data_IF_948049359129
#
_entry.id   IF_948049359129
#
_cell.length_a   1.000
_cell.length_b   1.000
_cell.length_c   1.000
_cell.angle_alpha   90.00
_cell.angle_beta   90.00
_cell.angle_gamma   90.00
#
_symmetry.space_group_name_H-M   'P 1'
#
loop_
_entity.id
_entity.type
_entity.pdbx_description
1 polymer ?
#
# COMPACT_ATOMS: atom_id res chain seq x y z
N UNK A 1 12.31 -3.98 -15.17
CA UNK A 1 12.29 -2.86 -15.36
C UNK A 1 11.42 -1.65 -14.23
N UNK A 2 10.32 -2.37 -14.48
CA UNK A 2 9.50 -1.58 -13.02
C UNK A 2 9.43 -2.01 -11.69
N UNK A 3 10.09 -3.50 -11.66
CA UNK A 3 10.24 -3.89 -10.33
C UNK A 3 11.79 -3.57 -9.85
N UNK A 4 12.31 -2.92 -10.85
CA UNK A 4 14.10 -2.80 -10.58
C UNK A 4 14.10 -0.99 -10.32
N UNK A 5 13.05 -0.18 -11.04
CA UNK A 5 12.73 1.19 -10.54
C UNK A 5 12.04 1.32 -9.29
N UNK A 6 11.44 0.45 -8.71
CA UNK A 6 10.45 0.83 -7.46
C UNK A 6 11.66 -0.17 -6.14
N UNK A 7 12.77 -0.58 -6.42
CA UNK A 7 13.38 -0.77 -5.53
C UNK A 7 12.93 -2.17 -4.84
N UNK A 8 12.29 -2.93 -5.62
CA UNK A 8 11.88 -4.43 -5.47
C UNK A 8 12.58 -5.78 -5.78
N UNK A 9 13.42 -5.01 -7.54
CA UNK A 9 14.52 -6.06 -7.39
C UNK A 9 15.55 -4.85 -7.92
N UNK A 10 16.93 -5.87 -7.65
CA UNK A 10 18.34 -4.72 -7.50
C UNK A 10 18.43 -5.04 -9.38
N UNK A 11 18.59 -3.52 -9.43
CA UNK A 11 19.03 -3.35 -11.03
C UNK A 11 19.81 -4.18 -11.45
N UNK A 12 19.72 -4.81 -12.83
CA UNK A 12 21.00 -5.65 -13.56
C UNK A 12 21.53 -4.53 -14.38
N UNK A 13 22.74 -4.55 -14.03
CA UNK A 13 24.12 -4.22 -15.58
C UNK A 13 23.87 -4.65 -17.02
N UNK A 14 22.05 -5.65 -17.47
CA UNK A 14 21.78 -6.48 -18.31
C UNK A 14 22.01 -8.16 -18.55
N UNK A 15 22.47 -8.49 -17.27
CA UNK A 15 22.43 -9.92 -17.02
C UNK A 15 20.86 -10.14 -16.56
N UNK A 16 20.66 -11.17 -16.90
CA UNK A 16 19.47 -12.43 -16.12
C UNK A 16 19.61 -12.43 -14.49
N UNK A 17 19.05 -11.36 -14.02
CA UNK A 17 18.67 -11.38 -12.60
C UNK A 17 17.95 -12.68 -12.02
N UNK A 18 19.22 -13.88 -11.44
CA UNK A 18 18.94 -14.60 -11.07
C UNK A 18 19.70 -14.95 -10.28
N UNK A 19 18.73 -14.13 -8.76
CA UNK A 19 19.73 -13.71 -7.42
C UNK A 19 19.48 -15.11 -6.63
N UNK A 20 20.68 -15.57 -6.80
CA UNK A 20 20.46 -16.53 -5.80
C UNK A 20 20.20 -16.10 -4.19
N UNK A 21 20.27 -15.35 -3.69
CA UNK A 21 19.68 -14.65 -2.32
C UNK A 21 17.78 -13.93 -2.36
N UNK A 22 17.43 -15.04 -1.68
CA UNK A 22 16.20 -14.86 -1.43
C UNK A 22 15.96 -13.26 -0.46
N UNK A 23 16.92 -12.54 -0.12
CA UNK A 23 17.09 -11.56 0.75
C UNK A 23 15.82 -10.40 -0.35
N UNK A 24 14.61 -10.32 0.46
CA UNK A 24 13.78 -9.27 -0.02
C UNK A 24 14.10 -7.65 0.08
N UNK A 25 13.69 -6.99 -1.25
CA UNK A 25 14.64 -5.37 -0.66
C UNK A 25 15.57 -5.08 -1.20
N UNK A 26 16.02 -4.17 -2.23
CA UNK A 26 17.39 -3.42 -2.48
C UNK A 26 17.86 -2.47 -1.17
N UNK A 27 16.72 -1.51 -0.83
CA UNK A 27 17.60 -0.65 0.14
C UNK A 27 17.59 -1.18 1.66
N UNK A 28 18.30 -0.66 2.38
CA UNK A 28 18.17 -0.78 3.56
C UNK A 28 18.63 0.34 4.36
N UNK A 29 18.22 0.23 6.21
CA UNK A 29 17.85 1.30 7.24
C UNK A 29 17.30 2.47 6.81
N UNK A 30 17.15 3.58 7.36
CA UNK A 30 16.19 4.82 7.29
C UNK A 30 15.94 5.47 6.07
N UNK A 31 17.66 5.65 5.47
CA UNK A 31 17.21 5.91 3.91
C UNK A 31 16.88 5.17 3.43
N UNK A 32 16.95 4.23 3.01
CA UNK A 32 16.17 3.30 2.12
C UNK A 32 14.26 3.16 2.49
N UNK A 33 14.13 3.65 3.62
CA UNK A 33 12.76 4.11 3.95
C UNK A 33 12.24 5.32 2.78
N UNK A 34 13.14 6.27 3.63
CA UNK A 34 13.13 7.94 2.45
C UNK A 34 13.09 7.85 1.24
N UNK A 35 14.03 6.96 0.60
CA UNK A 35 13.92 6.71 -0.52
C UNK A 35 12.60 6.02 -1.30
N UNK A 36 12.23 4.65 -0.66
CA UNK A 36 10.91 3.99 -0.44
C UNK A 36 9.70 5.54 -0.93
N UNK A 37 9.86 6.24 0.69
CA UNK A 37 8.33 7.44 0.63
C UNK A 37 8.56 8.20 -0.66
N UNK A 38 9.88 8.96 -0.99
CA UNK A 38 10.22 9.62 -2.05
C UNK A 38 9.74 9.19 -3.31
N UNK A 39 10.09 7.88 -3.72
CA UNK A 39 9.55 7.49 -4.63
C UNK A 39 8.00 6.88 -4.71
N UNK A 40 7.28 6.95 -3.85
CA UNK A 40 5.83 6.46 -3.34
C UNK A 40 5.11 7.71 -2.97
N UNK A 41 5.83 9.29 -3.17
CA UNK A 41 5.11 9.83 -2.24
C UNK A 41 4.13 10.18 -3.24
N UNK A 42 2.81 10.70 -2.24
CA UNK A 42 1.19 10.86 -2.36
C UNK A 42 0.85 9.85 -2.90
N UNK A 43 0.69 8.69 -2.92
CA UNK A 43 0.56 7.15 -3.58
C UNK A 43 -0.71 6.75 -2.64
N UNK A 44 -1.73 6.92 -2.12
CA UNK A 44 -2.78 6.23 -1.17
C UNK A 44 -2.94 4.77 -1.25
N UNK A 45 -2.45 4.33 -0.17
CA UNK A 45 -2.17 2.80 -0.03
C UNK A 45 -2.73 2.81 1.46
N UNK A 46 -3.36 0.88 1.49
CA UNK A 46 -4.17 0.90 2.68
C UNK A 46 -2.91 1.18 4.02
N UNK A 47 -3.26 1.81 5.11
CA UNK A 47 -2.76 1.90 6.43
C UNK A 47 -1.37 1.11 6.51
N UNK A 48 -2.62 -0.60 7.03
CA UNK A 48 -1.87 -1.52 7.16
C UNK A 48 -0.73 -1.91 6.14
N UNK A 49 -0.75 -1.69 4.85
CA UNK A 49 -0.06 -1.86 3.93
C UNK A 49 1.25 -1.61 4.06
N UNK A 50 1.55 -0.92 4.29
CA UNK A 50 2.81 0.35 4.13
C UNK A 50 4.28 -0.48 5.05
N UNK A 51 3.34 -0.99 6.28
CA UNK A 51 3.99 -1.82 7.36
C UNK A 51 4.12 -3.02 6.63
N UNK A 52 3.31 -3.61 6.13
CA UNK A 52 3.50 -5.26 6.08
C UNK A 52 4.11 -5.74 4.73
N UNK A 53 3.78 -5.11 3.72
CA UNK A 53 4.11 -5.15 2.31
C UNK A 53 4.69 -4.19 1.60
N UNK A 54 4.17 -3.41 1.51
CA UNK A 54 5.13 -2.09 0.73
C UNK A 54 6.88 -2.12 1.57
N UNK A 55 7.20 -1.58 2.59
CA UNK A 55 8.64 -0.66 2.91
C UNK A 55 9.04 -2.58 3.36
N UNK A 56 8.27 -3.48 3.67
CA UNK A 56 9.25 -4.55 3.74
C UNK A 56 9.76 -5.68 2.55
N UNK A 57 8.71 -5.35 1.16
CA UNK A 57 9.61 -5.64 0.59
C UNK A 57 10.48 -4.90 -0.76
N UNK A 58 10.73 -3.53 -0.06
CA UNK A 58 12.04 -2.58 -0.61
C UNK A 58 12.84 -2.17 -0.05
N UNK A 59 12.84 -2.89 1.44
CA UNK A 59 13.79 -2.25 2.41
C UNK A 59 14.04 -3.33 3.28
N UNK A 60 15.23 -4.04 3.35
CA UNK A 60 15.38 -5.73 3.52
C UNK A 60 15.52 -5.84 5.10
N UNK A 61 15.80 -4.88 6.08
CA UNK A 61 16.12 -4.91 7.18
C UNK A 61 14.74 -3.87 7.77
N UNK A 62 13.89 -3.65 7.05
CA UNK A 62 12.44 -2.76 7.53
C UNK A 62 12.14 -2.83 9.30
N UNK A 63 12.35 -2.04 10.05
CA UNK A 63 11.61 -1.77 11.13
C UNK A 63 10.66 -0.59 11.20
N UNK A 64 9.77 -0.68 11.95
CA UNK A 64 8.90 0.16 12.40
C UNK A 64 9.36 1.83 12.95
N UNK A 65 9.95 1.44 13.64
CA UNK A 65 11.21 2.49 14.52
C UNK A 65 11.97 3.33 13.21
N UNK A 66 12.36 2.46 12.00
CA UNK A 66 12.82 3.58 10.91
C UNK A 66 11.19 4.68 10.53
N UNK A 67 10.44 4.31 10.28
CA UNK A 67 9.52 5.03 10.01
C UNK A 67 8.85 6.10 10.85
N UNK A 68 8.96 5.48 12.13
CA UNK A 68 8.86 6.40 13.43
C UNK A 68 9.76 7.45 13.57
N UNK A 69 10.97 7.23 13.27
CA UNK A 69 12.18 8.37 13.27
C UNK A 69 12.07 9.20 12.16
N UNK A 70 11.26 9.14 11.33
CA UNK A 70 11.34 9.87 10.15
C UNK A 70 9.94 10.68 10.32
N UNK A 71 8.87 10.05 11.09
CA UNK A 71 8.13 11.12 11.12
C UNK A 71 8.27 12.15 12.64
N UNK A 72 8.88 11.48 13.33
CA UNK A 72 9.48 12.53 14.90
C UNK A 72 10.41 13.52 14.49
N UNK A 73 10.99 13.26 13.43
CA UNK A 73 11.97 14.33 12.90
C UNK A 73 11.24 15.55 12.03
N UNK A 74 9.98 15.07 11.21
CA UNK A 74 9.17 15.80 10.57
C UNK A 74 10.16 16.13 9.01
N UNK A 75 10.96 14.62 9.16
CA UNK A 75 11.54 14.09 7.54
C UNK A 75 10.34 14.02 6.81
N UNK A 76 9.20 13.54 7.47
CA UNK A 76 8.43 12.62 6.60
C UNK A 76 6.73 13.35 7.04
N UNK A 77 5.96 13.52 6.54
CA UNK A 77 4.39 13.68 7.53
C UNK A 77 3.46 12.37 6.53
N UNK A 78 2.48 12.60 6.64
CA UNK A 78 1.40 11.63 6.20
C UNK A 78 -0.07 11.95 6.46
N UNK A 79 -0.74 11.87 5.28
CA UNK A 79 -2.33 12.22 4.97
C UNK A 79 -3.28 11.32 4.77
N UNK A 80 -4.40 11.06 5.25
CA UNK A 80 -5.47 10.30 4.89
C UNK A 80 -6.26 10.75 3.89
N UNK A 81 -6.55 10.07 3.00
CA UNK A 81 -6.98 10.10 1.71
C UNK A 81 -9.00 9.74 1.38
N UNK A 82 -9.03 8.68 2.36
CA UNK A 82 -10.14 7.53 2.32
C UNK A 82 -10.26 6.81 3.63
N UNK A 83 -11.52 6.42 3.95
CA UNK A 83 -11.55 5.66 5.04
C UNK A 83 -12.04 4.17 4.09
N UNK A 84 -11.64 2.91 4.46
CA UNK A 84 -12.03 2.01 4.03
C UNK A 84 -12.31 0.82 5.42
N UNK A 85 -13.45 0.88 5.59
CA UNK A 85 -14.31 0.17 6.52
C UNK A 85 -13.78 0.55 7.47
N UNK A 86 -14.11 -0.19 8.89
CA UNK A 86 -13.83 0.29 9.92
C UNK A 86 -12.40 0.81 10.91
N UNK A 87 -11.43 -0.21 10.52
CA UNK A 87 -10.19 -0.26 11.11
C UNK A 87 -8.96 -0.59 9.70
N UNK A 88 -9.00 0.76 8.48
CA UNK A 88 -8.47 0.55 7.60
C UNK A 88 -8.86 1.71 7.17
N UNK A 89 -7.25 2.78 6.35
CA UNK A 89 -7.46 3.93 5.38
C UNK A 89 -6.32 3.78 4.29
N UNK A 90 -7.10 4.14 3.26
CA UNK A 90 -5.76 4.82 2.40
C UNK A 90 -5.28 6.59 2.96
N UNK A 91 -3.56 5.64 3.09
CA UNK A 91 -2.68 6.85 3.60
C UNK A 91 -1.70 6.95 2.78
N UNK A 92 -1.25 8.43 2.13
CA UNK A 92 -0.37 8.75 1.87
C UNK A 92 0.83 9.02 2.68
N UNK A 93 2.29 8.81 2.20
CA UNK A 93 3.68 9.35 3.22
C UNK A 93 4.13 10.07 1.90
N UNK A 94 4.35 11.42 2.56
CA UNK A 94 4.95 12.66 2.05
C UNK A 94 6.66 12.57 2.65
N UNK A 95 7.56 13.23 1.66
CA UNK A 95 8.83 14.12 2.07
C UNK A 95 8.38 15.58 2.66
N UNK A 96 8.54 16.01 3.49
CA UNK A 96 8.26 17.44 4.21
C UNK A 96 8.86 18.20 2.89
N UNK A 97 9.70 18.38 2.59
CA UNK A 97 10.79 19.12 1.68
C UNK A 97 9.46 19.37 0.07
N UNK A 98 9.36 18.06 -0.48
CA UNK A 98 8.39 17.68 -1.42
C UNK A 98 7.06 17.62 -0.84
N UNK A 99 6.77 18.17 0.15
CA UNK A 99 5.35 18.03 0.11
C UNK A 99 4.27 18.68 -0.61
N UNK A 100 4.06 19.89 -1.09
CA UNK A 100 3.69 21.01 -1.81
C UNK A 100 3.15 19.69 -3.53
N UNK A 101 4.47 19.03 -3.74
CA UNK A 101 4.33 18.28 -5.20
C UNK A 101 3.58 17.26 -5.01
N UNK A 102 3.29 16.42 -4.09
CA UNK A 102 2.88 15.26 -3.34
C UNK A 102 1.37 15.05 -2.88
N UNK A 103 0.89 16.40 -2.35
CA UNK A 103 -0.21 16.16 -1.14
C UNK A 103 -1.06 17.85 -2.12
N UNK A 104 -2.09 17.20 -2.52
CA UNK A 104 -3.36 18.25 -2.54
C UNK A 104 -4.31 18.18 -1.59
N UNK A 105 -4.51 19.71 -1.14
CA UNK A 105 -5.44 19.78 -0.61
C UNK A 105 -7.24 19.05 -1.10
N UNK A 106 -7.86 18.63 0.18
CA UNK A 106 -9.21 18.75 0.12
C UNK A 106 -9.51 19.63 -0.05
N UNK A 107 -10.54 20.55 -1.57
CA UNK A 107 -11.28 22.31 -1.57
C UNK A 107 -12.70 21.73 -1.01
N UNK A 108 -13.35 20.21 -1.37
CA UNK A 108 -14.57 19.97 -1.26
C UNK A 108 -15.66 20.06 0.03
N UNK A 109 -15.17 19.65 1.37
CA UNK A 109 -15.65 19.54 2.37
C UNK A 109 -15.43 20.16 3.18
N UNK A 110 -15.21 22.04 2.77
CA UNK A 110 -15.21 22.54 4.10
C UNK A 110 -16.57 22.65 4.80
N UNK A 111 -17.49 23.16 3.61
CA UNK A 111 -19.41 23.36 3.44
C UNK A 111 -19.88 21.89 4.65
N UNK A 112 -19.18 21.15 4.71
CA UNK A 112 -20.15 19.97 5.33
C UNK A 112 -19.63 19.54 6.49
N UNK A 113 -18.27 20.22 7.26
CA UNK A 113 -18.03 19.88 8.34
C UNK A 113 -18.87 20.26 9.34
N UNK A 114 -19.62 19.56 10.43
CA UNK A 114 -19.96 19.77 11.88
C UNK A 114 -19.27 20.55 12.67
N UNK A 115 -20.23 21.22 13.46
CA UNK A 115 -19.57 22.21 14.64
C UNK A 115 -18.52 21.80 15.50
N UNK A 116 -18.36 20.82 15.18
CA UNK A 116 -17.27 19.96 16.53
C UNK A 116 -15.84 19.98 14.94
N UNK A 117 -16.25 19.52 14.44
CA UNK A 117 -15.25 19.44 13.21
C UNK A 117 -14.79 21.04 12.87
N UNK A 118 -15.63 21.84 12.68
CA UNK A 118 -15.30 23.10 12.79
C UNK A 118 -14.41 23.49 13.63
N UNK A 119 -14.90 23.71 15.14
CA UNK A 119 -14.19 23.88 16.43
C UNK A 119 -12.95 23.32 16.06
N UNK A 120 -12.82 22.12 15.60
CA UNK A 120 -11.17 21.66 16.18
C UNK A 120 -10.19 22.31 15.26
N UNK A 121 -10.65 22.69 13.59
CA UNK A 121 -9.96 23.19 12.51
C UNK A 121 -9.62 24.91 13.07
N UNK A 122 -10.43 25.28 13.52
CA UNK A 122 -10.13 26.68 14.22
C UNK A 122 -9.41 26.86 15.79
N UNK A 123 -9.23 25.53 16.05
CA UNK A 123 -8.25 25.35 17.42
C UNK A 123 -6.89 25.19 16.37
N UNK A 124 -6.98 24.31 16.33
CA UNK A 124 -5.40 23.85 15.27
C UNK A 124 -4.68 25.38 14.05
N UNK A 125 -5.66 26.24 13.54
CA UNK A 125 -5.83 27.34 12.90
C UNK A 125 -4.72 28.16 13.69
N UNK A 126 -4.94 28.40 14.41
CA UNK A 126 -4.11 29.29 15.24
C UNK A 126 -2.32 28.98 15.74
N UNK A 127 -2.44 27.72 15.33
CA UNK A 127 -1.03 27.46 14.77
C UNK A 127 -0.70 26.02 16.41
N UNK A 128 -0.11 25.40 15.70
CA UNK A 128 0.88 24.11 16.57
C UNK A 128 0.32 22.86 16.96
N UNK A 129 0.39 22.05 16.96
CA UNK A 129 0.33 20.81 17.54
C UNK A 129 -0.17 20.35 18.50
N UNK A 130 -1.35 19.72 18.80
CA UNK A 130 -1.91 19.36 20.05
C UNK A 130 -2.00 18.00 20.45
N UNK A 131 -2.07 17.53 21.63
CA UNK A 131 -2.69 16.65 21.94
C UNK A 131 -4.10 16.39 22.15
N UNK A 132 -4.88 15.31 21.82
CA UNK A 132 -6.34 15.42 21.75
C UNK A 132 -6.80 15.86 23.38
N UNK A 133 -6.24 16.08 24.85
CA UNK A 133 -6.71 16.23 25.59
C UNK A 133 -6.85 17.92 25.52
N UNK A 134 -5.47 18.58 24.97
CA UNK A 134 -5.35 19.89 24.86
C UNK A 134 -6.24 20.70 23.59
N UNK A 135 -6.51 19.94 22.89
CA UNK A 135 -7.74 20.05 22.18
C UNK A 135 -9.11 20.21 22.56
N UNK A 136 -9.64 19.29 23.46
CA UNK A 136 -10.84 19.72 23.80
C UNK A 136 -10.68 20.54 25.36
N UNK A 137 -9.46 20.39 25.71
CA UNK A 137 -9.62 21.96 26.97
C UNK A 137 -10.07 23.19 25.72
N UNK A 138 -9.15 23.24 24.70
CA UNK A 138 -9.38 24.80 24.19
C UNK A 138 -10.36 25.07 23.40
N UNK A 139 -11.24 23.96 23.08
CA UNK A 139 -12.56 24.05 22.56
C UNK A 139 -13.82 24.48 23.69
N UNK A 140 -13.22 23.80 24.55
CA UNK A 140 -13.98 23.96 25.81
C UNK A 140 -13.89 25.88 26.24
N UNK A 141 -12.74 25.62 26.29
CA UNK A 141 -12.05 27.43 26.73
C UNK A 141 -13.10 28.72 25.46
N UNK A 142 -12.98 27.88 24.27
CA UNK A 142 -13.55 28.76 22.92
C UNK A 142 -15.41 28.83 23.11
N UNK A 143 -15.88 27.89 23.66
CA UNK A 143 -17.47 27.12 23.03
C UNK A 143 -18.23 27.22 24.44
N UNK A 144 -17.70 27.14 25.72
CA UNK A 144 -17.97 27.15 26.72
C UNK A 144 -18.94 25.84 27.08
N UNK A 145 -18.94 24.61 26.31
CA UNK A 145 -19.37 23.19 26.18
C UNK A 145 -17.78 21.81 26.49
N UNK A 146 -18.43 21.29 27.45
CA UNK A 146 -17.73 19.74 27.35
C UNK A 146 -18.25 19.17 26.19
N UNK A 147 -16.77 18.71 25.51
CA UNK A 147 -16.55 17.74 24.29
C UNK A 147 -17.14 16.25 24.30
N UNK A 148 -17.79 15.30 24.20
CA UNK A 148 -17.52 14.05 24.29
C UNK A 148 -16.62 13.38 23.89
N UNK A 149 -15.95 12.56 24.33
CA UNK A 149 -14.36 11.75 24.36
C UNK A 149 -14.89 11.18 22.75
N UNK A 150 -15.91 10.14 22.75
CA UNK A 150 -16.29 9.43 21.27
C UNK A 150 -16.23 10.41 20.60
N UNK A 151 -17.15 11.35 20.79
CA UNK A 151 -16.98 12.18 19.39
C UNK A 151 -16.01 13.11 18.92
N UNK A 152 -15.21 13.49 20.26
CA UNK A 152 -13.79 13.80 20.07
C UNK A 152 -12.85 13.40 18.90
N UNK A 153 -13.00 11.75 18.92
CA UNK A 153 -11.94 10.71 18.16
C UNK A 153 -12.69 10.58 16.80
N UNK A 154 -14.00 10.62 16.80
CA UNK A 154 -14.59 10.32 15.35
C UNK A 154 -14.25 11.83 14.32
N UNK A 155 -14.59 12.88 15.29
CA UNK A 155 -14.43 13.61 14.50
C UNK A 155 -12.97 14.81 14.10
N UNK A 156 -11.99 13.33 14.78
CA UNK A 156 -10.61 13.72 14.86
C UNK A 156 -10.08 13.36 13.45
N UNK A 157 -10.56 11.90 13.23
CA UNK A 157 -10.55 10.73 12.72
C UNK A 157 -11.08 11.00 11.18
N UNK A 158 -12.60 11.81 11.55
CA UNK A 158 -13.03 11.96 9.83
C UNK A 158 -12.18 13.37 9.46
N UNK A 159 -11.79 14.31 10.51
CA UNK A 159 -10.83 15.44 9.55
C UNK A 159 -9.21 15.03 8.92
N UNK A 160 -9.21 13.81 9.46
CA UNK A 160 -7.46 12.74 9.24
C UNK A 160 -8.12 12.21 7.71
N UNK A 161 -9.47 11.65 7.29
CA UNK A 161 -10.03 10.78 6.04
C UNK A 161 -10.18 12.06 4.60
N UNK A 162 -10.45 13.59 5.43
CA UNK A 162 -10.66 15.02 4.75
C UNK A 162 -9.30 15.39 4.98
N UNK A 163 -8.33 14.82 4.62
CA UNK A 163 -6.78 15.56 4.24
C UNK A 163 -6.48 16.49 5.30
N UNK A 164 -7.59 17.16 6.22
CA UNK A 164 -7.62 18.02 6.84
C UNK A 164 -6.36 18.06 7.98
N UNK A 165 -6.10 17.26 8.66
CA UNK A 165 -5.39 16.84 10.12
C UNK A 165 -4.30 15.53 9.70
N UNK A 166 -3.37 15.48 10.46
CA UNK A 166 -2.44 14.87 10.82
C UNK A 166 -1.94 14.28 11.72
N UNK A 167 -1.19 13.78 12.09
CA UNK A 167 -0.30 13.31 13.87
C UNK A 167 0.92 13.01 13.36
N UNK A 168 1.93 13.52 14.08
CA UNK A 168 3.12 13.66 14.16
C UNK A 168 3.64 11.97 14.53
N UNK A 169 3.07 11.26 14.72
CA UNK A 169 3.82 9.12 14.83
C UNK A 169 2.37 8.85 13.88
N UNK A 170 3.49 7.32 13.99
CA UNK A 170 1.95 6.59 12.89
C UNK A 170 1.33 5.31 13.93
N UNK A 171 1.44 5.64 15.54
CA UNK A 171 1.34 4.53 16.23
C UNK A 171 -0.46 4.82 16.37
N UNK A 172 -1.24 5.98 16.14
CA UNK A 172 -2.76 5.84 16.09
C UNK A 172 -3.31 4.97 15.14
N UNK A 173 -2.30 4.91 13.79
CA UNK A 173 -2.58 3.97 12.65
C UNK A 173 -2.46 2.78 12.89
N UNK A 174 -1.05 2.37 13.52
CA UNK A 174 -0.93 1.26 13.91
C UNK A 174 -2.18 0.72 15.12
N UNK A 175 -2.66 1.44 15.83
CA UNK A 175 -4.08 0.99 16.73
C UNK A 175 -5.37 0.76 15.89
N UNK A 176 -5.62 1.68 15.45
CA UNK A 176 -6.72 1.31 14.20
C UNK A 176 -6.73 0.09 13.74
N UNK A 177 -5.27 -0.46 12.58
CA UNK A 177 -5.49 -1.68 11.87
C UNK A 177 -5.56 -2.86 12.80
N UNK A 178 -4.78 -2.45 13.77
CA UNK A 178 -4.14 -3.77 14.82
C UNK A 178 -5.59 -4.19 15.38
N UNK A 179 -6.91 -3.30 15.89
CA UNK A 179 -8.05 -3.76 16.32
C UNK A 179 -8.74 -5.26 15.28
N UNK A 180 -8.33 -4.70 14.07
CA UNK A 180 -9.34 -6.32 13.19
C UNK A 180 -8.25 -7.51 13.44
N UNK A 181 -7.10 -7.30 13.94
CA UNK A 181 -6.41 -8.67 14.00
C UNK A 181 -7.09 -9.18 15.23
N UNK A 182 -7.10 -8.51 16.27
CA UNK A 182 -8.07 -9.41 17.82
C UNK A 182 -9.49 -9.26 17.48
N UNK A 183 -10.15 -9.06 16.60
CA UNK A 183 -11.65 -9.11 16.64
C UNK A 183 -11.79 -10.43 15.98
N UNK A 184 -10.77 -11.46 15.55
CA UNK A 184 -11.46 -12.67 15.53
C UNK A 184 -10.70 -13.39 16.48
N UNK A 185 -10.92 -12.90 17.71
CA UNK A 185 -10.96 -13.74 18.94
C UNK A 185 -12.62 -14.68 18.82
N UNK A 186 -12.27 -16.12 18.49
CA UNK A 186 -12.06 -17.29 20.06
C UNK A 186 -13.36 -16.88 20.51
N UNK A 187 -14.50 -17.97 20.03
CA UNK A 187 -14.95 -18.12 21.04
C UNK A 187 -14.44 -19.58 21.82
N UNK A 188 -13.46 -18.94 23.11
CA UNK A 188 -13.08 -19.62 24.13
C UNK A 188 -14.33 -20.24 25.01
N UNK A 189 -14.84 -21.67 24.34
CA UNK A 189 -15.44 -22.43 25.15
C UNK A 189 -15.31 -22.02 26.73
N UNK A 190 -16.19 -21.54 27.53
CA UNK A 190 -15.81 -21.29 28.60
C UNK A 190 -15.71 -22.79 29.66
N UNK A 191 -14.34 -23.03 29.78
CA UNK A 191 -14.58 -24.08 31.08
C UNK A 191 -15.36 -24.02 32.19
N UNK A 192 -16.41 -24.93 32.00
CA UNK A 192 -17.41 -25.50 33.35
C UNK A 192 -17.02 -24.66 34.36
N UNK A 193 -17.94 -23.65 34.22
CA UNK A 193 -18.31 -23.32 36.10
C UNK A 193 -19.27 -23.90 36.76
N UNK A 194 -18.88 -24.81 37.79
CA UNK A 194 -19.50 -25.26 38.57
C UNK A 194 -20.13 -24.42 39.42
N UNK A 195 -21.59 -24.68 39.60
CA UNK A 195 -22.56 -23.71 40.98
C UNK A 195 -22.16 -22.50 41.41
N UNK A 196 -23.31 -21.26 41.03
CA UNK A 196 -23.75 -20.53 41.95
C UNK A 196 -23.37 -19.20 41.93
N UNK A 197 -24.28 -18.29 41.12
CA UNK A 197 -24.36 -17.31 41.20
C UNK A 197 -24.35 -16.57 39.54
N UNK A 198 -25.65 -15.89 39.05
CA UNK A 198 -25.66 -14.98 37.81
C UNK A 198 -25.52 -13.91 38.10
N UNK A 199 -23.75 -13.61 37.98
CA UNK A 199 -23.31 -12.26 37.76
C UNK A 199 -23.68 -11.76 36.54
N UNK A 200 -24.48 -10.77 36.31
CA UNK A 200 -25.46 -10.18 35.10
C UNK A 200 -23.99 -8.90 34.74
N UNK A 201 -23.04 -9.55 33.96
CA UNK A 201 -22.16 -9.19 33.33
C UNK A 201 -23.03 -7.49 31.96
N UNK A 202 -23.22 -6.91 32.88
CA UNK A 202 -24.17 -5.51 32.08
C UNK A 202 -22.35 -5.42 31.01
N UNK A 203 -23.11 -5.72 29.61
CA UNK A 203 -21.68 -4.62 28.03
C UNK A 203 -21.10 -3.24 28.75
N UNK A 204 -20.66 -3.25 29.49
CA UNK A 204 -19.75 -1.75 29.94
C UNK A 204 -19.05 -1.54 28.08
N UNK A 205 -19.89 -0.57 27.35
CA UNK A 205 -18.94 -0.42 26.18
C UNK A 205 -17.68 0.40 27.09
N UNK A 206 -16.80 -0.07 26.22
CA UNK A 206 -15.34 0.40 26.00
C UNK A 206 -15.33 2.55 26.29
N UNK A 207 -15.37 2.86 27.77
CA UNK A 207 -14.71 4.23 27.59
C UNK A 207 -13.00 4.47 27.23
N UNK A 208 -13.85 5.14 25.85
CA UNK A 208 -12.60 6.30 25.22
C UNK A 208 -12.01 6.63 26.66
N UNK A 209 -10.77 6.73 26.58
CA UNK A 209 -9.44 7.96 27.34
C UNK A 209 -9.23 8.38 26.45
N UNK A 210 -8.33 9.66 26.62
CA UNK A 210 -7.20 10.47 26.24
C UNK A 210 -5.79 9.32 25.74
N UNK A 211 -5.67 8.67 26.89
CA UNK A 211 -4.67 7.87 26.79
C UNK A 211 -5.03 6.45 25.79
N UNK A 212 -6.23 6.33 24.47
CA UNK A 212 -6.61 5.75 23.97
C UNK A 212 -5.44 5.39 22.66
N UNK A 213 -4.92 4.54 22.61
CA UNK A 213 -3.79 4.50 21.63
C UNK A 213 -4.25 5.68 20.12
N UNK A 214 -5.59 5.05 19.28
CA UNK A 214 -6.17 5.79 18.58
C UNK A 214 -5.97 7.22 18.57
N UNK A 215 -5.67 8.01 19.65
CA UNK A 215 -5.43 9.30 19.54
C UNK A 215 -3.91 10.08 20.41
N UNK A 216 -3.59 9.15 20.19
CA UNK A 216 -1.90 9.31 20.32
C UNK A 216 -1.34 10.44 19.69
N UNK A 217 -0.04 10.46 20.26
CA UNK A 217 0.49 11.79 19.46
C UNK A 217 -0.31 12.96 19.29
N UNK A 218 0.82 14.12 18.91
CA UNK A 218 0.06 15.58 18.78
C UNK A 218 -0.90 15.73 17.57
N UNK A 219 -1.59 16.23 17.11
CA UNK A 219 -2.88 16.69 16.15
C UNK A 219 -2.36 18.03 15.73
N UNK A 220 -2.66 18.53 14.35
CA UNK A 220 -1.99 19.16 13.63
C UNK A 220 -2.62 19.43 12.64
N UNK A 221 -2.88 20.85 11.87
CA UNK A 221 -3.75 21.11 10.80
C UNK A 221 -2.62 20.20 9.77
N UNK A 222 -3.20 20.03 8.33
CA UNK A 222 -1.96 19.65 7.26
C UNK A 222 -2.16 20.73 6.20
N UNK A 223 -0.76 21.53 6.98
CA UNK A 223 -0.89 23.03 6.04
C UNK A 223 0.55 22.75 4.91
N UNK A 224 -0.35 23.02 3.59
CA UNK A 224 1.16 22.59 2.68
C UNK A 224 1.07 23.72 1.71
N UNK A 225 1.41 24.38 1.51
CA UNK A 225 1.29 25.80 0.63
C UNK A 225 1.36 25.48 -0.92
N UNK A 226 0.26 25.53 -1.36
CA UNK A 226 0.34 24.92 -2.72
C UNK A 226 1.04 25.53 -3.99
N UNK A 227 1.59 24.55 -4.83
CA UNK A 227 2.30 24.92 -5.94
C UNK A 227 0.98 25.68 -7.08
N UNK A 228 1.74 26.22 -8.08
CA UNK A 228 0.47 26.83 -8.97
C UNK A 228 -0.06 25.86 -9.70
N UNK A 229 -0.71 25.44 -10.64
CA UNK A 229 -1.27 24.81 -11.56
C UNK A 229 -0.07 24.29 -12.10
N UNK A 230 0.84 25.26 -13.07
CA UNK A 230 1.45 24.40 -13.44
C UNK A 230 3.11 23.69 -12.86
N UNK A 231 3.11 24.27 -12.25
CA UNK A 231 4.55 23.42 -11.05
C UNK A 231 3.79 22.26 -10.26
N UNK A 232 2.71 22.35 -9.81
CA UNK A 232 2.04 20.95 -9.49
C UNK A 232 1.80 19.76 -10.75
N UNK A 233 1.40 20.64 -11.94
CA UNK A 233 1.18 19.24 -13.19
C UNK A 233 2.64 18.63 -13.62
N UNK A 234 3.71 19.64 -13.76
CA UNK A 234 5.04 19.42 -13.80
C UNK A 234 5.35 18.53 -13.09
N UNK A 235 5.61 18.27 -11.28
CA UNK A 235 5.97 17.60 -9.93
C UNK A 235 5.16 16.07 -10.37
N UNK A 236 3.80 16.50 -10.53
CA UNK A 236 2.70 15.11 -11.04
C UNK A 236 3.92 14.34 -12.65
N UNK A 237 3.90 15.00 -13.12
CA UNK A 237 4.71 13.94 -14.82
C UNK A 237 5.69 13.52 -14.37
N UNK A 238 6.78 14.32 -13.94
CA UNK A 238 7.98 14.12 -12.91
C UNK A 238 8.29 12.93 -11.89
N UNK A 239 7.32 12.80 -11.03
CA UNK A 239 6.82 11.40 -10.40
C UNK A 239 6.71 10.61 -10.82
N UNK A 240 5.41 10.49 -11.76
CA UNK A 240 4.81 9.59 -12.76
C UNK A 240 5.98 9.07 -13.87
N UNK A 241 6.85 9.80 -13.94
CA UNK A 241 8.23 9.53 -14.95
C UNK A 241 8.90 8.31 -14.30
N UNK A 242 9.57 8.88 -12.80
CA UNK A 242 9.91 8.38 -11.38
C UNK A 242 9.41 6.99 -10.97
N UNK A 243 7.83 7.18 -10.93
CA UNK A 243 7.64 5.65 -10.59
C UNK A 243 7.45 4.64 -11.66
N UNK A 244 6.90 5.00 -12.87
CA UNK A 244 6.27 4.06 -13.48
C UNK A 244 7.40 3.96 -15.12
N UNK A 245 8.78 5.13 -14.97
CA UNK A 245 8.93 5.47 -16.24
C UNK A 245 9.09 5.80 -17.39
N UNK A 246 7.14 5.27 -17.62
CA UNK A 246 6.46 5.69 -18.77
C UNK A 246 5.02 5.91 -18.25
N UNK A 247 4.62 7.68 -18.81
CA UNK A 247 3.56 7.88 -19.09
C UNK A 247 2.38 7.38 -19.70
N UNK A 248 1.69 6.87 -19.45
CA UNK A 248 0.43 6.11 -20.20
C UNK A 248 -1.00 6.20 -19.97
N UNK A 249 -2.39 6.08 -20.90
CA UNK A 249 -3.63 6.73 -19.96
C UNK A 249 -3.92 6.22 -19.07
N UNK A 250 -3.82 4.66 -19.14
CA UNK A 250 -3.58 3.68 -17.61
C UNK A 250 -3.35 4.19 -16.04
N UNK A 251 -1.77 5.03 -16.23
CA UNK A 251 -0.90 5.28 -15.06
C UNK A 251 -1.92 6.83 -14.88
N UNK A 252 -2.42 7.72 -15.64
CA UNK A 252 -2.98 8.49 -15.78
C UNK A 252 -3.92 8.48 -14.59
N UNK A 253 -4.87 7.49 -15.09
CA UNK A 253 -6.23 6.94 -14.21
C UNK A 253 -5.79 6.77 -12.84
N UNK A 254 -4.76 5.31 -13.17
CA UNK A 254 -4.41 4.79 -11.76
C UNK A 254 -4.13 5.92 -10.49
N UNK A 255 -3.49 7.34 -10.75
CA UNK A 255 -3.51 8.01 -9.64
C UNK A 255 -4.04 9.16 -9.87
N UNK A 256 -5.35 9.23 -10.44
CA UNK A 256 -6.28 10.03 -10.32
C UNK A 256 -5.96 11.94 -10.85
N UNK A 257 -5.03 11.89 -11.42
CA UNK A 257 -4.57 13.06 -11.98
C UNK A 257 -5.49 14.10 -12.23
N UNK A 258 -5.43 15.30 -11.65
CA UNK A 258 -6.42 16.37 -12.29
C UNK A 258 -6.53 16.72 -13.63
N UNK A 259 -7.94 16.80 -14.28
CA UNK A 259 -7.63 16.74 -15.67
C UNK A 259 -7.55 15.39 -16.42
N UNK A 260 -7.17 14.88 -15.61
CA UNK A 260 -6.58 13.72 -16.58
C UNK A 260 -5.65 13.48 -17.82
N UNK A 261 -5.64 12.55 -18.27
CA UNK A 261 -5.07 12.09 -19.56
C UNK A 261 -5.03 13.43 -20.98
N UNK A 262 -5.99 14.39 -20.84
CA UNK A 262 -5.73 15.66 -21.82
C UNK A 262 -4.49 16.40 -21.08
N UNK A 263 -5.28 17.13 -20.28
CA UNK A 263 -3.79 17.79 -19.15
C UNK A 263 -2.43 17.15 -19.39
N UNK A 264 -2.37 16.08 -18.48
CA UNK A 264 -1.31 15.55 -19.13
C UNK A 264 -0.62 15.02 -20.29
N UNK A 265 -1.05 15.04 -21.46
CA UNK A 265 -1.09 14.98 -22.13
C UNK A 265 -0.13 16.47 -23.21
N UNK A 266 -1.17 17.36 -22.86
CA UNK A 266 -0.63 18.69 -23.23
C UNK A 266 0.72 19.12 -22.93
N UNK A 267 1.21 18.68 -21.61
CA UNK A 267 2.31 19.02 -20.92
C UNK A 267 3.57 18.36 -21.54
N UNK A 268 3.24 16.70 -21.57
CA UNK A 268 4.08 15.94 -22.08
C UNK A 268 4.07 16.22 -23.63
N UNK A 269 3.49 16.65 -24.45
CA UNK A 269 3.89 17.03 -25.91
C UNK A 269 4.65 18.56 -25.75
N UNK A 270 4.93 19.26 -24.05
CA UNK A 270 5.82 20.70 -24.41
C UNK A 270 6.77 20.18 -23.66
N UNK A 271 7.00 18.66 -23.03
CA UNK A 271 8.29 18.29 -22.50
C UNK A 271 9.16 17.32 -23.67
N UNK A 272 7.88 16.53 -25.19
CA UNK A 272 8.62 16.20 -26.07
C UNK A 272 9.30 17.27 -26.76
N UNK A 273 8.85 18.92 -27.25
CA UNK A 273 9.22 19.79 -28.08
C UNK A 273 11.09 19.95 -27.33
N UNK A 274 10.94 20.29 -26.24
CA UNK A 274 12.00 20.24 -25.77
C UNK A 274 13.13 19.31 -25.71
N UNK A 275 12.54 18.32 -26.11
CA UNK A 275 13.25 17.01 -26.27
C UNK A 275 13.49 16.03 -24.54
N UNK A 276 12.84 16.38 -23.84
CA UNK A 276 13.12 15.71 -22.45
C UNK A 276 12.89 14.15 -22.41
N UNK A 277 11.49 14.31 -22.87
CA UNK A 277 10.82 12.78 -23.21
C UNK A 277 10.89 12.68 -24.67
N UNK A 278 10.11 11.31 -25.10
CA UNK A 278 9.47 11.10 -26.49
C UNK A 278 8.59 10.36 -26.06
N UNK A 279 7.76 10.63 -27.40
CA UNK A 279 6.41 9.51 -27.59
C UNK A 279 6.36 8.68 -28.58
N UNK A 280 5.82 7.57 -28.26
CA UNK A 280 5.88 6.18 -29.24
C UNK A 280 5.23 5.42 -28.25
N UNK A 281 5.14 4.03 -28.68
CA UNK A 281 4.77 2.94 -28.17
C UNK A 281 5.40 1.91 -27.88
N UNK A 282 6.04 1.93 -26.64
CA UNK A 282 7.22 0.97 -26.04
C UNK A 282 6.62 -0.50 -25.50
N UNK A 283 5.26 -0.26 -24.87
CA UNK A 283 5.09 -1.75 -24.56
C UNK A 283 3.53 -1.86 -24.64
N UNK A 284 3.34 -3.12 -25.22
CA UNK A 284 2.26 -3.57 -25.52
C UNK A 284 0.94 -2.96 -24.34
N UNK A 285 -0.54 -3.18 -24.40
CA UNK A 285 -1.23 -3.27 -23.79
C UNK A 285 -1.84 -2.28 -22.96
N UNK A 286 -0.74 -0.62 -23.04
CA UNK A 286 -0.84 0.31 -22.33
C UNK A 286 -1.30 1.65 -22.99
N UNK A 287 -1.85 1.35 -24.38
CA UNK A 287 -3.00 2.01 -25.19
C UNK A 287 -1.95 2.75 -26.04
N UNK A 288 -2.18 3.99 -27.02
CA UNK A 288 -1.37 3.68 -28.27
C UNK A 288 -0.28 5.42 -28.23
N UNK A 289 -0.49 5.94 -26.95
CA UNK A 289 0.13 6.82 -26.77
C UNK A 289 1.06 6.75 -25.38
N UNK A 290 2.24 7.05 -25.51
CA UNK A 290 2.73 6.89 -24.27
C UNK A 290 4.38 7.80 -24.48
N UNK A 291 5.08 8.05 -23.30
CA UNK A 291 5.41 8.97 -22.62
C UNK A 291 7.05 8.40 -21.94
N UNK A 292 7.84 9.04 -22.23
CA UNK A 292 9.24 8.37 -21.48
C UNK A 292 10.34 8.79 -21.78
N UNK A 293 10.80 9.25 -20.80
CA UNK A 293 12.56 9.69 -21.21
C UNK A 293 14.06 8.20 -22.21
N UNK A 294 14.50 9.27 -22.47
CA UNK A 294 15.43 8.46 -23.46
C UNK A 294 16.21 7.34 -23.10
N UNK A 295 16.77 7.50 -21.69
CA UNK A 295 17.12 6.03 -20.69
C UNK A 295 16.20 5.34 -20.53
N UNK A 296 15.05 5.47 -20.23
CA UNK A 296 14.13 4.32 -19.73
C UNK A 296 13.84 3.59 -21.21
N UNK A 297 14.04 4.28 -22.54
CA UNK A 297 13.74 3.50 -23.56
C UNK A 297 14.50 2.82 -23.91
N UNK A 298 15.97 3.25 -23.86
CA UNK A 298 17.12 2.38 -24.13
C UNK A 298 17.20 0.99 -23.14
N UNK A 299 16.61 1.17 -21.72
CA UNK A 299 16.33 0.27 -21.03
C UNK A 299 15.37 -0.81 -21.69
N UNK A 300 14.48 -0.36 -22.23
CA UNK A 300 13.39 -1.42 -22.75
C UNK A 300 13.72 -2.00 -23.75
N UNK A 301 14.51 -1.27 -24.74
CA UNK A 301 15.05 -2.15 -25.84
C UNK A 301 16.15 -3.33 -25.15
N UNK A 302 16.87 -3.14 -24.22
CA UNK A 302 18.05 -4.01 -23.83
C UNK A 302 17.26 -5.22 -22.99
N UNK A 303 16.10 -4.78 -22.67
CA UNK A 303 15.06 -6.11 -21.94
C UNK A 303 14.57 -6.53 -23.02
N UNK A 304 14.16 -6.56 -23.90
CA UNK A 304 13.18 -6.76 -25.17
C UNK A 304 14.52 -7.58 -25.96
N UNK A 305 15.56 -7.35 -26.34
CA UNK A 305 16.30 -8.33 -26.95
C UNK A 305 16.78 -8.98 -25.89
N UNK A 306 17.22 -8.97 -24.67
CA UNK A 306 17.72 -10.28 -23.88
C UNK A 306 16.39 -11.14 -23.61
N UNK A 307 15.31 -10.19 -23.73
CA UNK A 307 14.25 -11.40 -23.13
C UNK A 307 13.60 -12.59 -24.47
N UNK A 308 14.43 -12.42 -25.64
CA UNK A 308 14.58 -13.59 -26.42
C UNK A 308 15.59 -14.68 -26.41
N UNK A 309 16.50 -14.82 -25.20
CA UNK A 309 17.03 -15.93 -24.68
C UNK A 309 16.20 -16.44 -23.96
N UNK A 310 16.82 -17.72 -23.03
CA UNK A 310 15.90 -18.53 -22.39
C UNK A 310 16.89 -18.44 -21.06
N UNK A 311 16.37 -17.59 -20.41
CA UNK A 311 16.32 -17.32 -18.99
C UNK A 311 15.65 -17.34 -17.98
N UNK A 312 16.37 -17.67 -16.71
CA UNK A 312 15.82 -17.44 -15.46
C UNK A 312 15.27 -16.29 -15.03
N UNK A 313 14.63 -16.12 -14.38
CA UNK A 313 14.24 -14.44 -13.91
C UNK A 313 13.81 -15.07 -12.46
N UNK A 314 14.42 -13.78 -11.77
CA UNK A 314 13.82 -14.13 -10.16
C UNK A 314 12.44 -13.75 -9.78
N UNK A 315 11.46 -15.01 -9.43
CA UNK A 315 9.88 -14.70 -9.23
C UNK A 315 9.96 -13.55 -8.03
N UNK A 316 8.97 -12.74 -7.92
CA UNK A 316 9.00 -11.63 -6.98
C UNK A 316 7.52 -11.65 -6.26
N UNK A 317 7.29 -11.56 -5.09
CA UNK A 317 5.61 -11.66 -4.49
C UNK A 317 5.56 -10.57 -4.15
N UNK A 318 4.59 -9.77 -4.56
CA UNK A 318 3.50 -8.41 -4.36
C UNK A 318 2.55 -8.71 -3.82
N UNK A 319 2.28 -8.03 -2.67
CA UNK A 319 0.70 -7.54 -2.75
C UNK A 319 0.00 -7.63 -4.07
N UNK A 320 -1.41 -7.65 -3.79
CA UNK A 320 -1.96 -7.17 -5.31
C UNK A 320 -2.67 -5.87 -5.77
N UNK A 321 -2.22 -5.05 -4.09
CA UNK A 321 -2.18 -3.92 -4.20
C UNK A 321 -0.79 -2.92 -4.60
N UNK A 322 0.08 -3.38 -4.38
CA UNK A 322 1.41 -2.52 -4.66
C UNK A 322 1.68 -2.52 -5.54
N UNK A 323 2.09 -0.59 -6.15
CA UNK A 323 2.31 -0.15 -6.91
C UNK A 323 3.27 -0.58 -8.46
N UNK A 324 4.34 -1.74 -7.46
CA UNK A 324 4.95 -1.69 -8.63
C UNK A 324 4.14 -3.45 -9.34
N UNK A 325 3.51 -3.82 -9.00
CA UNK A 325 2.15 -4.48 -9.25
C UNK A 325 1.08 -3.69 -10.36
N UNK A 326 1.34 -4.40 -11.94
CA UNK A 326 1.12 -3.51 -12.89
C UNK A 326 -0.23 -4.29 -13.65
N UNK A 327 -0.39 -5.89 -12.93
CA UNK A 327 -1.89 -6.76 -13.13
C UNK A 327 -3.26 -6.06 -12.68
N UNK A 328 -4.35 -6.15 -12.99
CA UNK A 328 -5.60 -5.42 -12.45
C UNK A 328 -5.74 -4.14 -12.69
N UNK A 329 -4.19 -3.13 -12.97
CA UNK A 329 -4.33 -1.25 -12.83
C UNK A 329 -4.17 -0.91 -14.15
N UNK A 330 -2.24 -1.15 -14.58
CA UNK A 330 -2.23 -0.73 -15.47
C UNK A 330 -2.15 -1.76 -16.93
N UNK A 331 -2.40 -3.00 -16.78
CA UNK A 331 -2.55 -4.36 -17.47
C UNK A 331 -3.88 -5.07 -17.06
N UNK A 332 -4.23 -5.75 -18.13
CA UNK A 332 -5.36 -5.93 -17.51
C UNK A 332 -5.06 -8.18 -16.97
N UNK A 333 -5.98 -8.20 -16.07
CA UNK A 333 -5.50 -9.74 -15.65
C UNK A 333 -5.25 -10.66 -16.93
N UNK A 334 -4.80 -11.64 -16.73
CA UNK A 334 -4.24 -12.23 -17.54
C UNK A 334 -5.15 -13.48 -17.77
N UNK A 335 -5.95 -14.08 -19.11
CA UNK A 335 -7.00 -15.04 -19.24
C UNK A 335 -6.37 -16.57 -18.59
N UNK A 336 -7.41 -16.75 -17.48
CA UNK A 336 -7.41 -17.79 -16.86
C UNK A 336 -8.82 -18.47 -17.06
N UNK A 337 -8.66 -20.32 -17.14
CA UNK A 337 -9.75 -21.12 -17.10
C UNK A 337 -10.42 -21.34 -16.06
N UNK A 338 -9.78 -20.81 -15.02
CA UNK A 338 -10.73 -21.05 -13.39
C UNK A 338 -11.90 -20.04 -13.65
N UNK A 339 -12.70 -20.22 -12.50
CA UNK A 339 -13.48 -19.62 -12.49
C UNK A 339 -13.53 -18.07 -11.28
N UNK A 340 -12.53 -18.52 -10.63
CA UNK A 340 -11.67 -17.36 -9.70
C UNK A 340 -11.48 -16.18 -10.48
N UNK A 341 -11.78 -15.10 -10.28
CA UNK A 341 -11.15 -13.79 -10.59
C UNK A 341 -10.34 -13.07 -10.05
N UNK A 342 -8.94 -12.79 -10.50
CA UNK A 342 -8.26 -12.01 -9.72
C UNK A 342 -8.83 -10.53 -9.66
N UNK A 343 -8.49 -10.44 -8.64
CA UNK A 343 -8.74 -8.63 -7.76
C UNK A 343 -7.73 -7.70 -6.87
N UNK A 344 -7.52 -6.51 -6.86
CA UNK A 344 -6.94 -5.77 -6.20
C UNK A 344 -7.39 -5.40 -5.06
N UNK A 345 -7.51 -6.43 -4.06
CA UNK A 345 -7.75 -6.78 -2.63
C UNK A 345 -6.79 -6.89 -1.86
N UNK A 346 -6.81 -6.03 -0.71
CA UNK A 346 -5.61 -6.02 0.70
C UNK A 346 -5.91 -7.56 1.30
N UNK A 347 -4.79 -8.26 1.24
CA UNK A 347 -4.19 -9.33 1.75
C UNK A 347 -4.15 -10.28 0.54
N UNK A 348 -4.75 -9.79 -1.15
CA UNK A 348 -4.34 -10.86 -2.02
C UNK A 348 -3.04 -10.51 -2.56
N UNK A 349 -2.49 -11.89 -2.74
CA UNK A 349 -0.54 -11.78 -3.18
C UNK A 349 -0.42 -11.98 -4.73
N UNK A 350 0.41 -11.80 -5.52
CA UNK A 350 0.78 -12.36 -6.42
C UNK A 350 2.26 -12.22 -6.83
N UNK A 351 2.54 -13.83 -7.66
CA UNK A 351 4.15 -13.71 -7.96
C UNK A 351 4.42 -13.71 -9.84
N UNK A 352 5.24 -12.94 -9.72
CA UNK A 352 5.88 -11.92 -10.97
C UNK A 352 7.53 -12.43 -11.60
N UNK A 353 7.37 -13.07 -12.66
CA UNK A 353 9.08 -13.15 -13.30
C UNK A 353 9.16 -12.97 -14.36
N UNK A 354 10.05 -12.03 -14.68
CA UNK A 354 10.45 -12.16 -16.20
C UNK A 354 9.00 -11.18 -16.98
N UNK A 355 8.35 -10.56 -16.15
CA UNK A 355 7.37 -9.76 -16.80
C UNK A 355 6.00 -10.43 -16.72
N UNK A 356 6.42 -11.95 -16.44
CA UNK A 356 4.64 -12.88 -16.34
C UNK A 356 3.94 -12.74 -15.33
N UNK A 357 3.08 -12.78 -15.13
CA UNK A 357 2.37 -13.35 -14.02
C UNK A 357 1.96 -14.69 -13.82
N UNK A 358 3.08 -15.44 -12.72
CA UNK A 358 2.81 -16.85 -12.47
C UNK A 358 1.80 -17.47 -11.15
N UNK A 359 1.71 -16.69 -10.28
CA UNK A 359 0.75 -17.10 -9.20
C UNK A 359 -0.15 -15.42 -8.69
N UNK A 360 -1.47 -16.08 -8.14
CA UNK A 360 -2.26 -14.97 -7.95
C UNK A 360 -2.56 -15.88 -6.39
N UNK A 361 -2.42 -15.37 -5.10
CA UNK A 361 -3.17 -16.27 -3.84
C UNK A 361 -4.42 -14.71 -3.63
N UNK A 362 -5.95 -15.34 -3.75
CA UNK A 362 -6.80 -14.93 -3.50
C UNK A 362 -6.61 -14.10 -1.96
N UNK A 363 -7.50 -12.96 -1.82
CA UNK A 363 -7.83 -12.77 -0.33
C UNK A 363 -8.19 -13.66 0.36
N UNK A 364 -7.46 -13.50 1.64
CA UNK A 364 -7.84 -14.68 2.63
C UNK A 364 -7.02 -16.05 2.42
N UNK A 365 -6.35 -16.32 1.46
CA UNK A 365 -5.34 -17.19 1.25
C UNK A 365 -6.26 -18.61 0.47
N UNK A 366 -7.44 -18.84 0.66
CA UNK A 366 -8.07 -19.72 0.00
C UNK A 366 -8.14 -20.94 -1.06
N UNK A 367 -8.20 -19.67 -1.82
CA UNK A 367 -7.52 -20.11 -3.58
C UNK A 367 -6.67 -19.02 -4.04
N UNK A 368 -5.88 -20.15 -4.97
CA UNK A 368 -4.99 -19.67 -5.71
C UNK A 368 -5.18 -20.16 -7.01
N UNK A 369 -4.73 -18.87 -8.14
CA UNK A 369 -4.39 -19.15 -9.20
C UNK A 369 -2.92 -19.48 -9.73
N UNK A 370 -3.00 -20.22 -10.99
CA UNK A 370 -1.42 -20.81 -11.09
C UNK A 370 -1.36 -20.88 -13.01
N UNK A 371 -0.62 -19.66 -13.75
CA UNK A 371 -0.25 -19.61 -14.91
C UNK A 371 0.95 -20.49 -14.93
N UNK A 372 0.69 -21.78 -16.13
CA UNK A 372 1.60 -22.40 -16.40
C UNK A 372 1.30 -23.17 -17.71
N UNK A 373 2.74 -22.98 -18.21
CA UNK A 373 2.36 -23.56 -19.76
C UNK A 373 2.10 -25.29 -19.74
N UNK A 374 1.98 -25.70 -20.51
CA UNK A 374 0.91 -26.86 -20.22
C UNK A 374 2.06 -28.51 -20.19
N UNK A 375 2.94 -28.66 -19.86
CA UNK A 375 3.79 -29.16 -19.52
C UNK A 375 5.05 -29.19 -18.69
N UNK A 376 5.19 -28.14 -18.14
CA UNK A 376 6.44 -27.38 -17.24
C UNK A 376 5.94 -26.84 -15.55
N UNK A 377 6.14 -27.80 -14.78
CA UNK A 377 5.86 -27.37 -13.21
C UNK A 377 6.87 -26.07 -13.46
N UNK A 378 6.14 -25.42 -12.54
CA UNK A 378 6.64 -23.44 -12.24
C UNK A 378 7.81 -24.22 -11.29
N UNK A 379 9.07 -23.42 -10.86
CA UNK A 379 10.58 -23.64 -10.41
C UNK A 379 9.91 -23.39 -9.09
N UNK A 380 10.53 -24.29 -7.98
CA UNK A 380 10.55 -23.99 -6.58
C UNK A 380 10.72 -22.49 -5.64
N UNK A 381 11.63 -22.10 -6.96
CA UNK A 381 11.72 -20.17 -6.28
C UNK A 381 10.46 -19.38 -5.91
N UNK A 382 9.63 -19.38 -7.47
CA UNK A 382 8.36 -19.37 -7.27
C UNK A 382 7.42 -19.18 -6.44
N UNK A 383 7.41 -20.60 -5.22
CA UNK A 383 6.32 -20.62 -3.90
C UNK A 383 7.44 -20.29 -2.79
N UNK A 384 8.43 -20.16 -3.24
CA UNK A 384 9.44 -19.55 -2.27
C UNK A 384 9.18 -17.71 -2.30
N UNK A 385 9.67 -17.30 -3.47
CA UNK A 385 8.86 -15.97 -3.39
C UNK A 385 7.62 -15.46 -3.09
N UNK A 386 6.81 -16.63 -2.91
CA UNK A 386 5.26 -16.27 -2.42
C UNK A 386 5.49 -16.68 -0.69
N UNK A 387 5.84 -17.73 -0.34
CA UNK A 387 6.35 -17.24 1.08
C UNK A 387 7.34 -16.59 1.40
N UNK A 388 8.26 -15.94 1.24
CA UNK A 388 8.54 -15.02 1.66
C UNK A 388 7.76 -13.08 1.49
N UNK A 389 6.78 -12.82 0.97
CA UNK A 389 5.75 -12.03 0.90
C UNK A 389 4.99 -12.54 2.57
N UNK A 390 4.30 -14.03 2.65
CA UNK A 390 3.71 -14.35 3.42
C UNK A 390 4.61 -13.93 4.73
N UNK A 391 5.65 -14.40 4.96
CA UNK A 391 6.19 -14.62 6.10
C UNK A 391 6.59 -12.68 6.72
N UNK A 392 6.42 -11.75 5.54
CA UNK A 392 6.62 -10.11 6.72
C UNK A 392 5.04 -10.18 7.21
N UNK A 393 4.10 -11.26 7.09
CA UNK A 393 2.95 -11.01 8.07
C UNK A 393 2.71 -12.32 9.16
N UNK A 394 3.55 -12.14 10.20
CA UNK A 394 3.77 -13.15 10.93
C UNK A 394 2.86 -13.88 11.48
N UNK A 395 1.34 -12.74 11.79
CA UNK A 395 0.02 -13.29 12.20
C UNK A 395 -0.77 -14.05 11.68
N UNK A 396 -0.55 -13.80 10.04
CA UNK A 396 -1.33 -14.75 8.87
C UNK A 396 -1.47 -15.66 9.12
N UNK A 397 -2.69 -16.36 8.65
CA UNK A 397 -3.31 -18.05 9.41
C UNK A 397 -4.36 -17.79 8.33
N UNK A 398 -4.15 -19.06 7.20
CA UNK A 398 -5.09 -19.40 6.46
C UNK A 398 -5.02 -21.09 6.36
N UNK A 399 -5.98 -21.39 5.49
CA UNK A 399 -5.67 -23.42 4.69
C UNK A 399 -6.24 -22.93 3.39
N UNK A 400 -5.18 -22.87 2.81
CA UNK A 400 -5.18 -23.15 0.67
C UNK A 400 -5.87 -24.05 0.26
N UNK A 401 -7.44 -24.18 0.08
CA UNK A 401 -7.61 -25.51 -0.65
C UNK A 401 -8.05 -25.79 -1.76
N UNK A 402 -8.26 -24.79 -2.26
CA UNK A 402 -7.99 -24.68 -4.20
C UNK A 402 -6.86 -23.45 -5.01
N UNK A 403 -6.46 -24.97 -5.75
CA UNK A 403 -5.91 -24.04 -6.83
C UNK A 403 -6.15 -24.75 -8.10
N UNK A 404 -6.62 -23.61 -9.39
CA UNK A 404 -6.81 -23.55 -10.32
C UNK A 404 -8.55 -24.38 -10.48
N UNK A 405 -9.11 -23.97 -9.30
CA UNK A 405 -10.71 -24.36 -9.24
C UNK A 405 -10.40 -26.42 -8.66
N UNK A 406 -9.22 -26.82 -8.78
CA UNK A 406 -8.70 -28.46 -7.72
C UNK A 406 -8.90 -28.21 -6.61
N UNK A 407 -9.00 -28.87 -5.57
CA UNK A 407 -8.73 -29.42 -4.37
C UNK A 407 -7.03 -29.41 -4.24
N UNK A 408 -6.54 -28.37 -3.71
CA UNK A 408 -4.73 -28.11 -3.76
C UNK A 408 -4.17 -29.60 -3.66
N UNK A 409 -4.90 -30.25 -3.02
CA UNK A 409 -4.28 -31.99 -2.76
C UNK A 409 -4.16 -32.66 -3.94
N UNK A 410 -4.96 -32.62 -4.92
CA UNK A 410 -5.00 -33.81 -6.38
C UNK A 410 -4.16 -32.29 -7.44
N UNK A 411 -3.62 -31.41 -7.00
CA UNK A 411 -2.65 -30.89 -8.30
C UNK A 411 -1.19 -30.78 -7.67
N UNK A 412 -0.34 -30.88 -8.82
CA UNK A 412 1.21 -30.79 -8.60
C UNK A 412 1.60 -30.21 -7.93
N UNK A 413 1.08 -29.09 -7.36
CA UNK A 413 1.47 -27.58 -6.73
C UNK A 413 1.29 -28.10 -4.93
N UNK A 414 0.87 -29.43 -4.54
CA UNK A 414 1.00 -29.86 -3.32
C UNK A 414 2.02 -30.06 -2.94
N UNK A 415 2.52 -30.64 -3.44
CA UNK A 415 4.51 -30.86 -3.06
C UNK A 415 5.44 -29.93 -2.55
N UNK A 416 5.43 -28.59 -4.06
CA UNK A 416 6.14 -27.25 -4.13
C UNK A 416 5.77 -26.98 -2.66
N UNK A 417 4.53 -26.49 -2.70
CA UNK A 417 3.67 -26.27 -1.78
C UNK A 417 4.41 -26.12 -0.21
N UNK A 418 4.68 -27.69 0.08
CA UNK A 418 4.94 -27.99 1.80
C UNK A 418 6.46 -28.03 1.79
N UNK A 419 7.53 -28.01 0.57
CA UNK A 419 8.44 -27.84 0.32
C UNK A 419 8.80 -26.44 0.59
N UNK A 420 8.08 -24.97 0.41
CA UNK A 420 8.09 -24.14 0.37
C UNK A 420 7.86 -23.70 1.92
N UNK A 421 6.99 -24.46 2.81
CA UNK A 421 6.83 -24.36 3.84
C UNK A 421 5.45 -24.10 4.74
N UNK A 422 4.50 -24.42 3.58
CA UNK A 422 3.28 -24.87 3.99
C UNK A 422 3.44 -26.16 4.75
N UNK A 423 1.97 -26.82 5.87
CA UNK A 423 1.69 -27.41 6.38
C UNK A 423 0.85 -28.65 6.34
N UNK A 424 0.63 -29.50 6.02
CA UNK A 424 -0.62 -30.54 5.60
C UNK A 424 -1.73 -30.64 6.96
N UNK A 425 -3.05 -30.10 6.20
CA UNK A 425 -4.19 -29.86 6.66
C UNK A 425 -5.30 -30.98 6.47
N UNK A 426 -6.36 -31.35 6.81
CA UNK A 426 -7.06 -32.44 6.43
C UNK A 426 -8.07 -31.60 4.81
N UNK A 427 -8.20 -30.47 5.19
CA UNK A 427 -9.08 -29.24 4.22
C UNK A 427 -8.05 -28.74 3.05
N UNK A 428 -6.40 -29.13 3.58
CA UNK A 428 -6.06 -28.31 2.17
C UNK A 428 -4.25 -28.40 2.73
N UNK A 429 -4.33 -26.58 2.34
CA UNK A 429 -2.84 -26.45 3.48
C UNK A 429 -2.84 -25.35 4.13
N UNK A 430 -2.29 -25.44 5.65
CA UNK A 430 -2.20 -24.38 6.10
C UNK A 430 -0.92 -23.55 5.98
N UNK A 431 -1.12 -22.38 6.43
CA UNK A 431 0.23 -21.44 6.41
C UNK A 431 -0.18 -20.73 8.06
N UNK A 432 0.91 -20.57 8.50
CA UNK A 432 1.11 -20.28 9.72
C UNK A 432 1.74 -21.33 10.76
#
# INVERSE_FOLDING_TARGET
MLLERQGVLPATDGSPALFASTSPGVYEGVDGVMRVIEQLAGVGLPASLWESQILPARVRDYSSEMLDELLATGAVIWSGQKKLGEDDGLVALHLQEYAAESFTPAEADQANRSALQQAIVAVLADGGAWFAQQISQRIRDKIGESVDLSALQEALWALVWQGVITSDIWAPLRALTRSSSNARTSTRRSHRARRGRPVYAQPVSPLVSYNTPNLAGRWSLLQVEPLNDTERMLALAENMLDRYGIISRQAVIAENIPGGFPSMQTLCRSMEDSGRIMRGRFVEGLGGAQFAERLTIDRLRDLATQATQTRHYTPVALSANDPANVWGNLLPWPAHPATLVPTRRAGALVVVSGGKLLLYLAQGGKKMLVWQEKEELLAPEVFHALTTALRREPRLRFTLTEVNDLPVRQTPMFTLLREAGFSSSPQGLDWG
#
